data_IF_502832536338
#
_entry.id   IF_502832536338
#
_cell.length_a   1.000
_cell.length_b   1.000
_cell.length_c   1.000
_cell.angle_alpha   90.00
_cell.angle_beta   90.00
_cell.angle_gamma   90.00
#
_symmetry.space_group_name_H-M   'P 1'
#
loop_
_entity.id
_entity.type
_entity.pdbx_description
1 polymer ?
#
# COMPACT_ATOMS: atom_id res chain seq x y z
N UNK A 1 7.55 -26.13 -19.49
CA UNK A 1 7.46 -25.46 -17.98
C UNK A 1 7.97 -24.14 -18.33
N UNK A 2 6.84 -23.50 -17.36
CA UNK A 2 7.38 -21.66 -17.33
C UNK A 2 8.17 -21.64 -16.80
N UNK A 3 9.82 -21.55 -16.98
CA UNK A 3 10.54 -19.97 -16.99
C UNK A 3 10.31 -18.78 -16.92
N UNK A 4 9.28 -18.36 -16.55
CA UNK A 4 9.39 -17.17 -16.85
C UNK A 4 8.64 -15.68 -15.40
N UNK A 5 8.58 -16.69 -14.24
CA UNK A 5 7.87 -15.78 -12.97
C UNK A 5 9.00 -15.19 -12.22
N UNK A 6 10.13 -15.44 -12.53
CA UNK A 6 10.98 -15.19 -11.16
C UNK A 6 11.75 -13.92 -11.17
N UNK A 7 12.02 -13.34 -12.57
CA UNK A 7 12.46 -12.39 -13.31
C UNK A 7 11.79 -10.99 -13.41
N UNK A 8 10.35 -11.18 -12.96
CA UNK A 8 9.92 -9.40 -12.85
C UNK A 8 9.15 -9.53 -11.58
N UNK A 9 9.45 -10.39 -10.79
CA UNK A 9 9.12 -10.24 -9.12
C UNK A 9 10.13 -9.65 -8.52
N UNK A 10 10.85 -9.88 -8.82
CA UNK A 10 12.68 -9.59 -7.97
C UNK A 10 12.89 -8.17 -8.16
N UNK A 11 12.40 -7.60 -9.72
CA UNK A 11 12.21 -6.17 -9.71
C UNK A 11 11.50 -5.24 -8.60
N UNK A 12 10.10 -5.66 -8.58
CA UNK A 12 9.18 -5.15 -8.13
C UNK A 12 8.92 -5.38 -6.43
N UNK A 13 10.06 -5.95 -6.04
CA UNK A 13 10.55 -6.12 -4.40
C UNK A 13 11.43 -5.81 -4.13
N UNK A 14 12.73 -4.98 -4.70
CA UNK A 14 13.78 -4.21 -4.34
C UNK A 14 13.58 -3.42 -3.41
N UNK A 15 14.02 -3.22 -2.28
CA UNK A 15 14.06 -2.73 -1.01
C UNK A 15 14.08 -0.92 -1.75
N UNK A 16 15.02 -1.04 -2.78
CA UNK A 16 14.98 0.88 -3.00
C UNK A 16 13.06 0.75 -3.89
N UNK A 17 12.48 0.42 -4.32
CA UNK A 17 11.45 0.29 -5.13
C UNK A 17 10.27 0.75 -4.21
N UNK A 18 10.31 -0.30 -2.67
CA UNK A 18 9.61 -0.01 -1.58
C UNK A 18 10.04 1.33 -0.99
N UNK A 19 11.45 1.90 -0.62
CA UNK A 19 11.44 2.98 -0.23
C UNK A 19 10.82 4.32 -1.13
N UNK A 20 11.14 4.11 -2.49
CA UNK A 20 10.12 4.94 -3.37
C UNK A 20 8.81 5.15 -2.98
N UNK A 21 8.20 4.44 -3.01
CA UNK A 21 6.94 4.03 -2.76
C UNK A 21 6.42 5.07 -1.61
N UNK A 22 7.17 4.69 -0.63
CA UNK A 22 6.87 4.88 0.80
C UNK A 22 7.35 6.46 0.32
N UNK A 23 8.53 7.37 -0.15
CA UNK A 23 8.97 8.41 -0.40
C UNK A 23 7.64 9.16 -1.35
N UNK A 24 7.06 8.51 -1.83
CA UNK A 24 5.41 9.22 -3.09
C UNK A 24 4.55 9.15 -1.96
N UNK A 25 4.28 7.98 -1.15
CA UNK A 25 2.74 8.33 -0.36
C UNK A 25 2.97 9.30 0.73
N UNK A 26 4.16 9.50 1.23
CA UNK A 26 4.79 10.64 2.13
C UNK A 26 4.50 11.90 1.30
N UNK A 27 5.14 12.49 0.44
CA UNK A 27 4.72 13.65 -0.63
C UNK A 27 3.72 13.78 -1.21
N UNK A 28 2.69 12.97 -1.57
CA UNK A 28 1.26 12.69 -1.60
C UNK A 28 0.58 13.14 -0.70
N UNK A 29 0.85 12.40 1.05
CA UNK A 29 -0.06 12.42 2.53
C UNK A 29 0.53 14.38 2.74
N UNK A 30 1.53 14.66 2.44
CA UNK A 30 2.06 15.69 2.62
C UNK A 30 1.32 17.26 1.84
N UNK A 31 1.34 16.77 0.41
CA UNK A 31 0.49 17.56 -0.47
C UNK A 31 -1.09 17.49 0.10
N UNK A 32 -1.75 16.36 0.45
CA UNK A 32 -3.55 16.31 0.46
C UNK A 32 -3.29 16.92 2.26
N UNK A 33 -2.94 16.03 2.83
CA UNK A 33 -3.34 16.83 4.19
C UNK A 33 -3.84 15.34 4.66
N UNK A 34 -4.48 15.83 5.75
CA UNK A 34 -5.61 14.92 6.38
C UNK A 34 -6.54 14.27 5.73
N UNK A 35 -6.45 15.32 4.56
CA UNK A 35 -7.62 14.79 3.25
C UNK A 35 -7.72 13.57 2.83
N UNK A 36 -7.50 12.65 3.21
CA UNK A 36 -7.16 11.06 2.26
C UNK A 36 -6.94 10.86 3.78
N UNK A 37 -7.89 9.53 4.74
CA UNK A 37 -7.61 8.60 5.30
C UNK A 37 -8.03 7.01 4.72
N UNK A 38 -6.64 6.64 4.80
CA UNK A 38 -6.87 4.80 4.52
C UNK A 38 -7.84 4.30 5.26
N UNK A 39 -8.13 4.64 6.57
CA UNK A 39 -9.04 3.66 7.16
C UNK A 39 -10.33 3.59 6.63
N UNK A 40 -11.05 5.26 5.74
CA UNK A 40 -12.32 4.86 4.85
C UNK A 40 -12.42 4.84 3.58
N UNK A 41 -10.76 4.74 3.22
CA UNK A 41 -10.47 4.33 1.47
C UNK A 41 -10.72 3.02 1.56
N UNK A 42 -9.62 1.82 2.53
CA UNK A 42 -9.84 0.76 2.14
C UNK A 42 -10.76 0.04 2.01
N UNK A 43 -11.80 0.23 2.53
CA UNK A 43 -12.64 -0.74 2.71
C UNK A 43 -13.92 -0.57 0.95
N UNK A 44 -13.25 0.59 0.27
CA UNK A 44 -14.02 1.01 -1.03
C UNK A 44 -12.66 0.74 -1.79
N UNK A 45 -11.58 0.69 -1.92
CA UNK A 45 -10.45 0.44 -2.66
C UNK A 45 -10.44 -0.78 -3.00
N UNK A 46 -10.81 -1.33 -1.81
CA UNK A 46 -10.00 -3.50 -2.12
C UNK A 46 -11.20 -4.10 -1.33
N UNK A 47 -12.59 -3.73 -0.84
CA UNK A 47 -13.34 -4.16 -1.22
C UNK A 47 -13.51 -6.20 -0.40
N UNK A 48 -13.90 -6.53 -1.13
CA UNK A 48 -13.67 -8.05 -0.92
C UNK A 48 -12.22 -8.52 -0.59
N UNK A 49 -11.21 -8.01 -1.28
CA UNK A 49 -10.16 -8.44 -1.33
C UNK A 49 -9.22 -7.58 0.82
N UNK A 50 -10.17 -6.85 1.38
CA UNK A 50 -10.05 -6.17 2.74
C UNK A 50 -10.11 -7.48 3.28
N UNK A 51 -8.77 -7.40 4.25
CA UNK A 51 -8.56 -8.42 4.83
C UNK A 51 -8.56 -8.15 6.53
N UNK A 52 -8.92 -8.81 7.70
CA UNK A 52 -8.90 -7.86 8.72
C UNK A 52 -7.49 -7.65 9.32
N UNK A 53 -6.73 -8.35 9.06
CA UNK A 53 -5.06 -7.59 9.35
C UNK A 53 -4.47 -6.77 8.46
N UNK A 54 -4.74 -6.49 7.37
CA UNK A 54 -4.76 -5.48 6.46
C UNK A 54 -5.52 -4.62 7.13
N UNK A 55 -6.92 -4.13 7.43
CA UNK A 55 -7.95 -3.36 7.48
C UNK A 55 -7.03 -3.06 9.21
N UNK A 56 -6.55 -3.58 9.90
CA UNK A 56 -5.70 -3.53 11.80
C UNK A 56 -4.61 -2.69 11.35
N UNK A 57 -4.08 -3.78 10.15
CA UNK A 57 -2.71 -2.77 9.92
C UNK A 57 -2.71 -1.02 9.73
N UNK A 58 -3.46 -0.96 9.06
CA UNK A 58 -3.82 0.80 8.65
C UNK A 58 -4.53 1.72 9.42
N UNK A 59 -5.24 0.81 10.50
CA UNK A 59 -6.44 1.41 11.78
C UNK A 59 -4.75 2.17 12.48
N UNK A 60 -3.74 0.91 12.67
CA UNK A 60 -2.69 1.26 13.85
C UNK A 60 -1.74 2.43 13.19
N UNK A 61 -1.96 3.06 12.14
CA UNK A 61 -1.10 4.06 11.49
C UNK A 61 -1.40 5.40 12.53
N UNK A 62 0.42 5.51 12.62
CA UNK A 62 0.41 6.71 13.43
C UNK A 62 0.20 8.03 13.00
N UNK A 63 0.06 7.93 11.45
CA UNK A 63 -0.32 9.05 10.75
C UNK A 63 -1.29 8.43 9.37
N UNK A 64 -1.82 9.60 8.85
CA UNK A 64 -2.92 9.52 7.72
C UNK A 64 -1.75 8.95 6.87
N UNK A 65 -0.55 9.35 5.96
CA UNK A 65 0.32 9.19 5.50
C UNK A 65 0.40 7.77 5.52
N UNK A 66 1.01 7.00 6.75
CA UNK A 66 1.69 5.84 7.06
C UNK A 66 0.45 5.47 6.49
N UNK A 67 -0.99 5.30 6.84
CA UNK A 67 -2.33 4.61 6.64
C UNK A 67 -2.13 4.33 5.03
N UNK A 68 -2.06 5.29 4.39
CA UNK A 68 -2.04 5.22 2.89
C UNK A 68 -0.96 4.58 2.21
N UNK A 69 0.43 4.54 2.93
CA UNK A 69 1.52 3.91 2.47
C UNK A 69 0.89 2.42 2.64
N UNK A 70 0.83 1.76 3.90
CA UNK A 70 0.07 0.59 4.08
C UNK A 70 -1.01 0.07 3.12
N UNK A 71 -1.63 0.79 2.90
CA UNK A 71 -3.13 0.33 2.12
C UNK A 71 -2.11 -0.05 0.77
N UNK A 72 -1.30 1.09 -0.42
CA UNK A 72 -1.17 0.64 -1.30
C UNK A 72 0.23 -0.35 -1.25
N UNK A 73 0.40 -0.55 -0.29
CA UNK A 73 1.42 -1.52 0.02
C UNK A 73 0.97 -2.70 0.31
N UNK A 74 0.00 -2.98 0.40
CA UNK A 74 -0.36 -4.64 0.87
C UNK A 74 -0.68 -5.29 -0.07
N UNK A 75 -0.60 -6.59 -0.11
CA UNK A 75 -0.96 -7.58 -0.62
C UNK A 75 -2.26 -7.66 -1.41
N UNK A 76 -3.39 -7.14 -0.96
CA UNK A 76 -4.37 -6.97 -1.90
C UNK A 76 -4.62 -5.79 -2.69
N UNK A 77 -3.67 -4.64 -2.63
CA UNK A 77 -3.91 -3.39 -3.58
C UNK A 77 -2.84 -3.99 -4.56
N UNK A 78 -1.77 -4.67 -4.59
CA UNK A 78 -0.82 -5.23 -5.38
C UNK A 78 -1.53 -6.03 -6.29
N UNK A 79 -2.90 -6.97 -5.91
CA UNK A 79 -2.72 -7.97 -6.94
C UNK A 79 -4.72 -7.45 -7.97
N UNK A 80 -4.48 -6.45 -7.72
CA UNK A 80 -6.04 -5.58 -8.30
C UNK A 80 -4.88 -4.99 -9.06
#
# INVERSE_FOLDING_TARGET
SPKGYDDVVATWAGSAALMQRVELASRIAGRIGDRADARALAPLVLADALTPETAQAIARADSPGQGLAMLFASPAFLRR
#
